data_IF_940138168088
#
_entry.id   IF_940138168088
#
_cell.length_a   1.000
_cell.length_b   1.000
_cell.length_c   1.000
_cell.angle_alpha   90.00
_cell.angle_beta   90.00
_cell.angle_gamma   90.00
#
_symmetry.space_group_name_H-M   'P 1'
#
loop_
_entity.id
_entity.type
_entity.pdbx_description
1 polymer ?
#
# COMPACT_ATOMS: atom_id res chain seq x y z
N UNK A 1 -40.23 -7.51 30.33
CA UNK A 1 -40.00 -6.46 29.92
C UNK A 1 -38.59 -6.21 29.62
N UNK A 2 -37.52 -7.09 28.60
CA UNK A 2 -36.19 -7.18 29.07
C UNK A 2 -35.89 -5.61 28.58
N UNK A 3 -35.28 -4.58 28.89
CA UNK A 3 -34.49 -3.59 28.19
C UNK A 3 -33.52 -3.72 27.27
N UNK A 4 -33.47 -3.35 26.17
CA UNK A 4 -33.20 -3.37 25.03
C UNK A 4 -32.11 -2.37 25.23
N UNK A 5 -30.56 -2.04 25.57
CA UNK A 5 -29.78 -1.32 25.66
C UNK A 5 -29.69 -0.54 24.48
N UNK A 6 -29.77 0.57 24.46
CA UNK A 6 -29.45 1.22 22.96
C UNK A 6 -28.40 1.11 22.67
N UNK A 7 -27.18 0.43 21.60
CA UNK A 7 -26.12 0.19 21.27
C UNK A 7 -25.62 1.83 20.93
N UNK A 8 -24.55 2.21 21.42
CA UNK A 8 -24.42 3.64 21.33
C UNK A 8 -24.04 3.60 19.78
N UNK A 9 -24.51 4.21 19.20
CA UNK A 9 -24.00 4.34 17.29
C UNK A 9 -22.76 5.45 17.68
N UNK A 10 -21.86 5.34 17.74
CA UNK A 10 -20.38 5.68 17.32
C UNK A 10 -20.61 7.67 16.32
N UNK A 11 -21.04 8.26 17.38
CA UNK A 11 -20.95 9.42 16.80
C UNK A 11 -19.68 9.41 16.07
N UNK A 12 -19.59 10.06 14.89
CA UNK A 12 -18.46 10.56 14.08
C UNK A 12 -19.26 11.90 13.14
N UNK A 13 -18.44 12.98 13.91
CA UNK A 13 -18.71 14.17 13.53
C UNK A 13 -18.49 14.38 11.91
N UNK A 14 -18.03 13.84 10.99
CA UNK A 14 -18.12 13.91 9.86
C UNK A 14 -18.69 13.37 8.78
N UNK A 15 -19.60 11.96 9.49
CA UNK A 15 -20.57 11.62 8.82
C UNK A 15 -19.35 10.25 7.69
N UNK A 16 -17.89 10.43 8.39
CA UNK A 16 -17.05 9.30 7.85
C UNK A 16 -16.64 8.32 8.86
N UNK A 17 -16.91 6.90 9.09
CA UNK A 17 -16.12 5.79 9.59
C UNK A 17 -14.88 6.37 10.22
N UNK A 18 -14.14 6.51 11.13
CA UNK A 18 -12.56 7.35 12.09
C UNK A 18 -11.88 5.99 11.47
N UNK A 19 -12.43 4.96 11.26
CA UNK A 19 -11.15 3.70 10.77
C UNK A 19 -10.33 4.39 9.44
N UNK A 20 -11.53 4.63 8.26
CA UNK A 20 -11.48 4.98 7.24
C UNK A 20 -10.42 6.45 7.26
N UNK A 21 -10.82 7.45 7.52
CA UNK A 21 -10.26 8.94 8.30
C UNK A 21 -8.40 8.02 8.96
N UNK A 22 -8.30 7.44 9.94
CA UNK A 22 -7.05 6.77 10.60
C UNK A 22 -6.25 6.27 9.18
N UNK A 23 -6.89 5.65 8.28
CA UNK A 23 -6.29 4.26 7.35
C UNK A 23 -5.21 5.77 6.41
N UNK A 24 -6.62 6.93 5.64
CA UNK A 24 -5.86 8.19 5.46
C UNK A 24 -5.03 8.79 5.41
N UNK A 25 -4.69 8.78 6.95
CA UNK A 25 -3.49 9.55 7.52
C UNK A 25 -2.79 8.62 8.01
N UNK A 26 -2.33 7.36 8.20
CA UNK A 26 -1.45 6.55 7.60
C UNK A 26 -0.58 6.84 6.35
N UNK A 27 -1.60 6.07 5.49
CA UNK A 27 -0.73 6.49 4.39
C UNK A 27 0.11 7.81 4.09
N UNK A 28 -0.92 9.21 4.01
CA UNK A 28 -0.71 10.24 4.05
C UNK A 28 1.20 10.39 4.65
N UNK A 29 1.17 9.85 6.29
CA UNK A 29 2.34 9.86 7.00
C UNK A 29 3.58 8.64 6.29
N UNK A 30 3.25 7.66 5.82
CA UNK A 30 4.21 7.01 4.97
C UNK A 30 5.06 7.58 3.68
N UNK A 31 3.87 8.47 3.15
CA UNK A 31 3.99 9.02 1.97
C UNK A 31 5.13 9.85 2.15
N UNK A 32 4.86 11.02 3.35
CA UNK A 32 5.93 12.24 3.96
C UNK A 32 6.92 11.55 4.09
N UNK A 33 7.29 10.41 4.64
CA UNK A 33 7.99 9.21 5.62
C UNK A 33 9.12 9.21 4.27
N UNK A 34 9.07 8.71 3.21
CA UNK A 34 9.34 8.48 1.77
C UNK A 34 9.74 9.57 0.74
N UNK A 35 9.13 10.00 1.07
CA UNK A 35 9.25 11.99 0.73
C UNK A 35 10.65 12.38 1.48
N UNK A 36 10.75 12.55 2.90
CA UNK A 36 12.04 12.72 3.26
C UNK A 36 13.30 12.09 3.02
N UNK A 37 13.23 10.87 2.49
CA UNK A 37 14.23 9.82 2.46
C UNK A 37 14.71 10.18 1.04
N UNK A 38 13.70 10.34 0.00
CA UNK A 38 14.17 10.93 -1.30
C UNK A 38 14.37 12.33 -1.44
N UNK A 39 14.02 13.46 -0.81
CA UNK A 39 14.46 14.57 -0.26
C UNK A 39 15.80 14.66 -0.15
N UNK A 40 16.12 13.90 0.95
CA UNK A 40 17.61 13.34 1.57
C UNK A 40 18.57 12.94 0.50
N UNK A 41 18.23 11.74 -0.30
CA UNK A 41 18.95 11.42 -1.41
C UNK A 41 19.29 12.71 -2.34
N UNK A 42 18.01 13.57 -2.96
CA UNK A 42 18.25 14.47 -3.66
C UNK A 42 19.71 15.52 -2.98
N UNK A 43 19.59 15.68 -2.38
CA UNK A 43 20.29 16.97 -1.60
C UNK A 43 21.91 16.46 -1.42
N UNK A 44 21.98 15.23 -1.07
CA UNK A 44 23.45 14.51 -1.07
C UNK A 44 23.81 13.55 -2.60
N UNK A 45 22.61 13.57 -3.11
CA UNK A 45 23.29 13.45 -5.40
C UNK A 45 24.20 14.23 -5.49
N UNK A 46 25.45 13.45 -5.79
CA UNK A 46 26.44 14.14 -6.61
C UNK A 46 27.23 14.94 -5.59
N UNK A 47 27.55 14.77 -4.21
CA UNK A 47 28.18 15.08 -3.04
C UNK A 47 29.48 13.94 -2.76
N UNK A 48 30.01 12.06 -3.55
CA UNK A 48 30.04 11.53 -3.06
C UNK A 48 31.57 11.50 -4.20
N UNK A 49 32.79 11.78 -3.54
CA UNK A 49 33.87 12.00 -3.70
C UNK A 49 34.95 10.59 -4.14
N UNK A 50 34.37 9.95 -3.74
CA UNK A 50 35.38 8.55 -3.79
C UNK A 50 34.06 7.12 -4.02
N UNK A 51 34.29 6.51 -5.62
CA UNK A 51 33.43 5.31 -5.38
C UNK A 51 31.76 4.96 -5.67
N UNK A 52 31.56 3.70 -5.70
CA UNK A 52 31.34 3.44 -7.47
C UNK A 52 29.58 4.10 -7.98
N UNK A 53 29.97 4.18 -9.44
CA UNK A 53 28.77 4.60 -10.07
C UNK A 53 27.56 3.45 -9.94
N UNK A 54 26.42 4.66 -9.93
CA UNK A 54 25.14 3.63 -9.79
C UNK A 54 24.87 2.35 -10.55
N UNK A 55 25.61 2.77 -12.27
CA UNK A 55 25.35 1.84 -13.19
C UNK A 55 26.35 0.46 -13.08
N UNK A 56 27.15 0.56 -11.98
CA UNK A 56 27.92 -0.77 -11.78
C UNK A 56 26.83 -2.07 -10.32
N UNK A 57 26.06 -1.13 -10.10
CA UNK A 57 25.07 -1.84 -8.80
C UNK A 57 23.67 -2.35 -9.47
N UNK A 58 23.18 -1.15 -10.36
CA UNK A 58 21.66 -1.17 -10.33
C UNK A 58 21.79 -2.19 -11.74
N UNK A 59 21.53 -3.77 -11.74
CA UNK A 59 21.11 -4.64 -13.07
C UNK A 59 19.83 -4.13 -13.46
N UNK A 60 20.11 -3.66 -14.36
CA UNK A 60 19.01 -2.95 -15.02
C UNK A 60 17.50 -4.76 -15.03
N UNK A 61 18.07 -5.54 -15.95
CA UNK A 61 17.59 -6.76 -15.53
C UNK A 61 16.37 -7.01 -14.23
N UNK A 62 17.02 -6.98 -13.21
CA UNK A 62 16.83 -7.41 -11.96
C UNK A 62 15.73 -6.43 -11.50
N UNK A 63 15.72 -5.11 -11.68
CA UNK A 63 15.06 -3.98 -11.15
C UNK A 63 13.94 -4.26 -12.28
N UNK A 64 14.03 -4.65 -13.00
CA UNK A 64 12.98 -4.22 -13.91
C UNK A 64 11.92 -5.39 -13.80
N UNK A 65 12.55 -6.96 -13.44
CA UNK A 65 12.29 -7.68 -12.96
C UNK A 65 10.76 -7.92 -11.73
N UNK A 66 11.52 -7.62 -10.95
CA UNK A 66 11.14 -6.97 -9.46
C UNK A 66 9.75 -5.36 -9.52
N UNK A 67 9.86 -5.10 -10.30
CA UNK A 67 9.22 -3.97 -10.92
C UNK A 67 7.68 -4.50 -11.49
N UNK A 68 8.18 -5.47 -12.41
CA UNK A 68 6.87 -6.39 -13.24
C UNK A 68 6.06 -7.18 -11.92
N UNK A 69 6.72 -7.51 -11.07
CA UNK A 69 6.47 -8.38 -9.89
C UNK A 69 5.53 -7.66 -9.24
N UNK A 70 6.00 -6.37 -8.64
CA UNK A 70 5.23 -5.40 -8.26
C UNK A 70 3.55 -4.90 -8.62
N UNK A 71 4.28 -4.74 -10.09
CA UNK A 71 2.88 -4.12 -10.39
C UNK A 71 1.77 -5.14 -11.22
N UNK A 72 2.30 -6.42 -11.66
CA UNK A 72 1.52 -7.76 -11.90
C UNK A 72 0.67 -8.11 -9.97
N UNK A 73 1.55 -7.61 -9.04
CA UNK A 73 0.52 -7.64 -7.76
C UNK A 73 -0.38 -6.64 -7.45
N UNK A 74 -0.36 -5.55 -7.51
CA UNK A 74 -1.13 -4.94 -7.65
C UNK A 74 -2.15 -4.81 -8.09
N UNK A 75 -2.17 -5.42 -9.63
CA UNK A 75 -3.60 -5.64 -10.63
C UNK A 75 -4.26 -6.67 -10.40
N UNK A 76 -3.19 -8.11 -9.18
CA UNK A 76 -4.06 -9.27 -8.35
C UNK A 76 -5.13 -8.53 -7.54
N UNK A 77 -4.42 -7.67 -6.74
CA UNK A 77 -5.28 -6.96 -5.58
C UNK A 77 -6.59 -6.29 -6.28
N UNK A 78 -6.55 -5.38 -7.34
CA UNK A 78 -7.82 -4.78 -7.88
C UNK A 78 -8.74 -6.23 -8.40
N UNK A 79 -7.96 -6.99 -9.03
CA UNK A 79 -8.89 -8.17 -9.38
C UNK A 79 -9.82 -9.10 -8.47
N UNK A 80 -9.00 -9.78 -7.25
CA UNK A 80 -9.61 -9.87 -5.92
C UNK A 80 -10.70 -8.78 -5.82
N UNK A 81 -10.39 -7.31 -5.37
CA UNK A 81 -11.08 -6.95 -4.69
C UNK A 81 -12.56 -7.01 -5.99
N UNK A 82 -12.43 -7.10 -6.98
CA UNK A 82 -13.76 -7.19 -8.46
C UNK A 82 -14.46 -8.62 -8.05
N UNK A 83 -13.62 -9.29 -7.55
CA UNK A 83 -14.41 -10.51 -7.42
C UNK A 83 -14.90 -10.84 -5.95
N UNK A 84 -14.72 -10.15 -4.75
CA UNK A 84 -15.67 -9.86 -3.66
C UNK A 84 -16.72 -8.85 -3.79
N UNK A 85 -16.27 -7.77 -4.55
CA UNK A 85 -17.50 -7.02 -5.28
C UNK A 85 -18.88 -7.95 -6.01
N UNK A 86 -18.55 -8.77 -6.35
CA UNK A 86 -19.12 -10.34 -7.30
C UNK A 86 -20.14 -11.14 -6.48
N UNK A 87 -19.18 -11.28 -5.00
CA UNK A 87 -20.37 -12.01 -3.79
C UNK A 87 -19.52 -13.14 -4.10
N UNK A 88 -18.61 -13.45 -4.46
CA UNK A 88 -17.65 -14.20 -5.19
C UNK A 88 -16.37 -14.78 -4.11
N UNK A 89 -16.73 -14.85 -2.61
CA UNK A 89 -15.76 -14.90 -1.77
C UNK A 89 -14.64 -16.07 -2.14
N UNK A 90 -14.97 -16.94 -2.82
CA UNK A 90 -13.98 -18.42 -2.72
C UNK A 90 -12.99 -17.75 -3.71
N UNK A 91 -13.61 -17.10 -4.81
CA UNK A 91 -11.89 -16.74 -5.82
C UNK A 91 -11.57 -15.02 -5.29
N UNK A 92 -12.28 -14.13 -4.25
CA UNK A 92 -11.46 -13.48 -3.68
C UNK A 92 -10.56 -13.79 -2.99
N UNK A 93 -10.82 -14.83 -2.24
CA UNK A 93 -9.29 -15.34 -1.28
C UNK A 93 -8.42 -16.17 -1.71
N UNK A 94 -8.62 -17.03 -2.94
CA UNK A 94 -7.88 -17.17 -3.93
C UNK A 94 -7.07 -16.65 -4.39
N UNK A 95 -7.49 -14.71 -5.19
CA UNK A 95 -6.49 -13.78 -5.35
C UNK A 95 -6.01 -13.21 -4.27
N UNK A 96 -6.26 -13.27 -3.38
CA UNK A 96 -6.08 -12.46 -2.31
C UNK A 96 -4.60 -13.03 -1.64
N UNK A 97 -4.67 -14.22 -1.64
CA UNK A 97 -3.69 -15.58 -1.60
C UNK A 97 -2.49 -15.41 -2.48
N UNK A 98 -2.58 -15.80 -3.87
CA UNK A 98 -2.02 -14.80 -5.08
C UNK A 98 -0.96 -13.98 -5.04
N UNK A 99 -1.75 -12.68 -4.74
CA UNK A 99 -1.58 -11.35 -4.73
C UNK A 99 -0.42 -11.40 -3.77
N UNK A 100 -0.26 -12.36 -2.17
CA UNK A 100 0.57 -12.60 -0.85
C UNK A 100 2.04 -13.61 -1.47
N UNK A 101 1.50 -14.21 -2.19
CA UNK A 101 3.02 -14.88 -2.93
C UNK A 101 3.51 -14.90 -3.59
N UNK A 102 3.32 -13.47 -4.32
CA UNK A 102 4.26 -12.88 -5.69
C UNK A 102 4.92 -11.87 -4.82
#
# INVERSE_FOLDING_TARGET
MTHAVPLASHHTSMGLDSRKMAFWALIGSECLLFGSLISTYLVYKGKSVVGPYPHDILNIPLTSGSTFDLLMSSLMMVLALAAVQRGDMKWGKIWLFSTALL
#
